data_IF_423853477799
#
_entry.id   IF_423853477799
#
_cell.length_a   1.000
_cell.length_b   1.000
_cell.length_c   1.000
_cell.angle_alpha   90.00
_cell.angle_beta   90.00
_cell.angle_gamma   90.00
#
_symmetry.space_group_name_H-M   'P 1'
#
loop_
_entity.id
_entity.type
_entity.pdbx_description
1 polymer ?
#
# COMPACT_ATOMS: atom_id res chain seq x y z
N UNK A 1 24.18 0.46 -36.23
CA UNK A 1 24.00 1.80 -35.95
C UNK A 1 24.26 2.25 -34.64
N UNK A 2 24.96 2.60 -34.33
CA UNK A 2 25.81 2.64 -32.78
C UNK A 2 24.58 3.70 -32.18
N UNK A 3 24.66 2.67 -30.86
CA UNK A 3 23.81 3.67 -29.77
C UNK A 3 24.26 4.78 -29.22
N UNK A 4 23.69 6.25 -30.22
CA UNK A 4 24.70 7.25 -29.93
C UNK A 4 23.99 7.88 -28.20
N UNK A 5 23.08 7.15 -27.95
CA UNK A 5 22.43 8.06 -26.63
C UNK A 5 22.47 7.74 -25.29
N UNK A 6 22.88 5.91 -24.99
CA UNK A 6 22.85 5.30 -24.28
C UNK A 6 24.35 4.95 -23.79
N UNK A 7 24.88 5.85 -22.41
CA UNK A 7 26.41 5.57 -22.35
C UNK A 7 26.48 3.98 -21.49
N UNK A 8 27.61 2.92 -21.92
CA UNK A 8 27.54 1.73 -21.49
C UNK A 8 28.45 1.97 -20.99
N UNK A 9 28.59 0.80 -20.08
CA UNK A 9 30.22 0.38 -19.47
C UNK A 9 30.93 -0.44 -19.83
N UNK A 10 31.71 -0.33 -19.48
CA UNK A 10 33.29 -1.10 -20.13
C UNK A 10 33.04 -2.46 -20.74
N UNK A 11 31.70 -3.22 -19.15
CA UNK A 11 31.65 -4.50 -19.19
C UNK A 11 30.49 -4.58 -20.48
N UNK A 12 30.19 -3.72 -20.97
CA UNK A 12 29.07 -3.93 -21.92
C UNK A 12 27.34 -3.72 -21.70
N UNK A 13 27.53 -3.40 -20.28
CA UNK A 13 25.96 -2.99 -19.63
C UNK A 13 25.83 -1.63 -19.89
N UNK A 14 24.29 -1.05 -19.71
CA UNK A 14 23.97 -0.06 -19.57
C UNK A 14 25.03 0.95 -17.94
N UNK A 15 25.36 2.03 -18.40
CA UNK A 15 26.32 2.99 -17.06
C UNK A 15 24.97 3.36 -16.83
N UNK A 16 25.25 3.42 -15.41
CA UNK A 16 23.99 3.78 -14.25
C UNK A 16 25.04 4.63 -13.13
N UNK A 17 25.73 3.92 -12.81
CA UNK A 17 26.85 4.77 -11.52
C UNK A 17 28.15 5.34 -11.93
N UNK A 18 28.40 7.06 -11.53
CA UNK A 18 29.52 7.59 -11.31
C UNK A 18 29.51 8.43 -10.15
N UNK A 19 30.75 9.17 -9.92
CA UNK A 19 30.91 9.70 -9.29
C UNK A 19 29.76 11.14 -8.78
N UNK A 20 29.54 11.65 -7.55
CA UNK A 20 28.63 12.60 -7.31
C UNK A 20 29.02 13.72 -8.30
N UNK A 21 27.72 13.98 -8.90
CA UNK A 21 27.44 15.12 -10.12
C UNK A 21 27.96 14.72 -11.88
N UNK A 22 28.78 13.34 -11.80
CA UNK A 22 29.57 13.29 -12.05
C UNK A 22 28.94 12.46 -13.47
N UNK A 23 29.43 12.23 -14.52
CA UNK A 23 28.44 11.11 -15.46
C UNK A 23 28.69 9.65 -15.12
N UNK A 24 27.19 8.93 -15.70
CA UNK A 24 27.61 7.39 -16.04
C UNK A 24 28.47 7.10 -16.33
N UNK A 25 29.34 6.00 -15.87
CA UNK A 25 30.21 5.54 -16.29
C UNK A 25 30.16 3.97 -16.16
N UNK A 26 30.25 3.82 -15.25
CA UNK A 26 29.93 2.26 -14.87
C UNK A 26 28.91 1.55 -14.47
N UNK A 27 28.27 0.50 -14.80
CA UNK A 27 27.15 -0.63 -14.23
C UNK A 27 27.12 -0.86 -12.74
N UNK A 28 26.07 -1.11 -11.73
CA UNK A 28 26.64 -1.25 -10.35
C UNK A 28 27.14 -2.81 -9.96
N UNK A 29 27.61 -2.84 -10.79
CA UNK A 29 28.79 -4.41 -10.78
C UNK A 29 30.02 -3.64 -10.91
N UNK A 30 30.09 -3.11 -11.43
CA UNK A 30 31.74 -2.41 -11.73
C UNK A 30 31.63 -1.08 -11.49
N UNK A 31 30.65 -0.73 -10.33
CA UNK A 31 30.79 0.59 -9.54
C UNK A 31 32.58 0.94 -9.10
N UNK A 32 32.94 2.01 -8.37
CA UNK A 32 34.35 2.01 -7.74
C UNK A 32 33.37 2.11 -6.31
N UNK A 33 34.26 2.38 -5.21
CA UNK A 33 33.97 2.75 -4.27
C UNK A 33 34.20 4.19 -4.38
N UNK A 34 32.67 5.01 -3.47
CA UNK A 34 32.01 6.55 -4.11
C UNK A 34 31.67 6.86 -5.07
N UNK A 35 31.83 5.77 -5.94
CA UNK A 35 30.33 5.74 -7.19
C UNK A 35 28.95 5.75 -6.32
N UNK A 36 28.53 6.65 -6.94
CA UNK A 36 26.54 6.69 -6.82
C UNK A 36 25.93 6.55 -8.29
N UNK A 37 24.62 6.20 -7.77
CA UNK A 37 23.76 6.18 -8.79
C UNK A 37 23.42 7.46 -9.61
N UNK A 38 23.91 7.89 -10.41
CA UNK A 38 23.64 9.16 -11.16
C UNK A 38 22.60 9.81 -12.18
N UNK A 39 22.10 8.06 -12.34
CA UNK A 39 20.82 8.26 -13.02
C UNK A 39 19.66 8.57 -12.80
N UNK A 40 19.16 7.75 -11.57
CA UNK A 40 18.14 8.08 -10.81
C UNK A 40 18.32 8.79 -9.48
N UNK A 41 18.21 9.69 -9.41
CA UNK A 41 18.03 10.69 -8.16
C UNK A 41 17.86 9.95 -6.94
N UNK A 42 17.93 9.93 -5.48
CA UNK A 42 17.50 9.42 -4.78
C UNK A 42 16.85 10.59 -3.60
N UNK A 43 15.40 10.54 -3.13
CA UNK A 43 15.05 11.46 -2.52
C UNK A 43 16.29 12.06 -1.15
N UNK A 44 16.62 13.28 -1.05
CA UNK A 44 17.52 13.55 -0.05
C UNK A 44 17.00 13.58 1.41
N UNK A 45 15.62 13.95 1.38
CA UNK A 45 15.02 13.93 2.83
C UNK A 45 14.68 15.43 2.74
N UNK A 46 13.80 16.15 3.64
CA UNK A 46 13.51 17.84 3.69
C UNK A 46 13.98 18.26 5.18
N UNK A 47 14.31 19.20 5.71
CA UNK A 47 14.94 20.17 6.66
C UNK A 47 16.03 19.61 7.58
N UNK A 48 16.75 18.92 6.76
CA UNK A 48 18.24 18.13 7.30
C UNK A 48 17.67 16.82 7.95
N UNK A 49 16.59 16.29 7.95
CA UNK A 49 15.74 14.87 7.99
C UNK A 49 16.57 13.74 7.29
N UNK A 50 17.48 13.01 6.66
CA UNK A 50 17.43 12.10 5.91
C UNK A 50 16.22 11.45 5.28
N UNK A 51 15.69 11.28 4.07
CA UNK A 51 14.55 10.23 3.93
C UNK A 51 14.28 9.36 3.69
N UNK A 52 13.65 8.64 5.03
CA UNK A 52 13.44 7.48 5.54
C UNK A 52 13.40 6.55 4.98
N UNK A 53 12.86 6.61 3.31
CA UNK A 53 12.27 6.01 2.37
C UNK A 53 13.20 5.15 1.48
N UNK A 54 14.63 6.57 1.35
CA UNK A 54 15.64 6.87 0.20
C UNK A 54 15.03 6.21 -1.24
N UNK A 55 13.82 6.86 -1.43
CA UNK A 55 12.99 6.39 -2.90
C UNK A 55 13.94 6.96 -3.97
N UNK A 56 13.46 6.71 -5.13
CA UNK A 56 14.13 7.21 -6.37
C UNK A 56 13.29 8.12 -7.22
N UNK A 57 13.37 9.33 -7.02
CA UNK A 57 12.72 10.34 -7.70
C UNK A 57 12.58 10.30 -9.15
N UNK A 58 11.87 10.93 -10.08
CA UNK A 58 11.56 11.15 -11.21
C UNK A 58 12.31 12.27 -11.51
N UNK A 59 12.69 12.66 -12.48
CA UNK A 59 13.52 14.13 -13.09
C UNK A 59 13.07 15.12 -12.65
N UNK A 60 11.70 15.41 -12.83
CA UNK A 60 10.65 16.31 -12.27
C UNK A 60 10.20 17.09 -10.82
N UNK A 61 10.74 15.87 -9.82
CA UNK A 61 10.75 15.67 -8.89
C UNK A 61 11.60 16.08 -8.02
N UNK A 62 11.80 17.13 -6.61
CA UNK A 62 12.88 17.40 -5.77
C UNK A 62 12.47 16.37 -4.24
N UNK A 63 11.70 15.71 -3.79
CA UNK A 63 11.15 15.46 -3.22
C UNK A 63 10.32 14.03 -2.98
N UNK A 64 10.38 12.91 -2.34
CA UNK A 64 9.24 11.83 -2.24
C UNK A 64 7.92 12.30 -1.99
N UNK A 65 6.89 12.02 -1.72
CA UNK A 65 5.66 12.28 -1.07
C UNK A 65 5.82 12.04 0.60
N UNK A 66 7.04 11.12 1.08
CA UNK A 66 7.17 11.28 2.65
C UNK A 66 7.53 12.56 2.69
N UNK A 67 8.38 12.95 2.14
CA UNK A 67 9.76 14.32 2.23
C UNK A 67 9.11 15.63 1.78
N UNK A 68 8.15 15.59 0.99
CA UNK A 68 8.07 16.55 0.02
C UNK A 68 7.51 17.78 1.04
N UNK A 69 7.78 19.17 1.09
CA UNK A 69 6.78 20.21 1.79
C UNK A 69 5.80 20.48 1.13
N UNK A 70 5.28 20.47 0.11
CA UNK A 70 4.37 20.97 -0.67
C UNK A 70 3.13 19.64 -0.24
N UNK A 71 2.56 20.07 0.85
CA UNK A 71 1.46 19.40 1.41
C UNK A 71 0.18 19.44 0.72
N UNK A 72 -0.13 20.58 -0.49
CA UNK A 72 -0.82 19.78 -1.77
C UNK A 72 -0.55 18.18 -2.93
N UNK A 73 0.64 18.32 -2.51
CA UNK A 73 0.90 16.77 -3.41
C UNK A 73 0.58 15.53 -2.44
N UNK A 74 0.50 16.28 -0.84
CA UNK A 74 -0.63 14.81 -0.15
C UNK A 74 -2.18 15.49 -0.18
N UNK A 75 -2.28 16.08 -0.14
CA UNK A 75 -3.98 16.56 -0.20
C UNK A 75 -4.30 16.04 -1.56
N UNK A 76 -3.84 15.97 -3.02
CA UNK A 76 -4.85 15.51 -3.87
C UNK A 76 -4.50 13.64 -3.52
N UNK A 77 -3.88 13.21 -2.85
CA UNK A 77 -4.07 11.83 -2.54
C UNK A 77 -3.78 11.23 -0.74
N UNK A 78 -5.31 11.50 -0.27
CA UNK A 78 -6.46 11.26 0.75
C UNK A 78 -6.03 9.52 0.06
N UNK A 79 -5.31 8.48 0.74
CA UNK A 79 -5.51 7.29 0.24
C UNK A 79 -6.66 7.04 0.42
N UNK A 80 -7.88 6.25 -0.41
CA UNK A 80 -8.80 5.74 -0.56
C UNK A 80 -9.23 5.08 0.53
N UNK A 81 -8.05 4.63 1.63
CA UNK A 81 -8.49 4.11 3.21
C UNK A 81 -8.67 5.25 4.09
N UNK A 82 -8.02 6.31 3.92
CA UNK A 82 -8.10 7.94 4.78
C UNK A 82 -9.48 8.01 4.61
N UNK A 83 -10.12 8.49 3.19
CA UNK A 83 -11.20 8.74 2.79
C UNK A 83 -12.33 8.04 3.27
N UNK A 84 -12.27 6.02 3.14
CA UNK A 84 -13.13 5.68 3.87
C UNK A 84 -13.02 5.39 5.39
N UNK A 85 -11.91 5.58 6.18
CA UNK A 85 -12.44 5.77 7.42
C UNK A 85 -12.93 6.57 7.98
N UNK A 86 -12.11 7.84 7.03
CA UNK A 86 -13.04 8.99 7.59
C UNK A 86 -14.15 9.27 7.16
N UNK A 87 -15.10 8.15 6.16
CA UNK A 87 -16.78 8.46 5.72
C UNK A 87 -16.91 7.69 7.18
N UNK A 88 -16.96 6.47 7.85
CA UNK A 88 -17.03 5.66 8.77
C UNK A 88 -16.95 6.51 9.87
N UNK A 89 -15.86 7.48 10.46
CA UNK A 89 -16.07 8.23 11.59
C UNK A 89 -17.23 8.83 11.55
N UNK A 90 -17.57 9.87 10.20
CA UNK A 90 -18.21 10.69 10.37
C UNK A 90 -20.08 9.64 10.49
N UNK A 91 -19.88 8.49 10.24
CA UNK A 91 -21.01 7.81 10.48
C UNK A 91 -20.95 6.78 11.64
N UNK A 92 -20.20 7.20 12.52
CA UNK A 92 -20.55 7.35 14.36
C UNK A 92 -19.63 5.34 14.23
N UNK A 93 -18.82 5.26 13.35
CA UNK A 93 -17.98 4.43 13.25
C UNK A 93 -16.75 4.23 13.61
N UNK A 94 -16.16 4.04 14.99
CA UNK A 94 -14.66 4.24 15.03
C UNK A 94 -13.67 3.10 14.37
N UNK A 95 -12.90 3.17 14.12
CA UNK A 95 -11.62 2.20 13.66
C UNK A 95 -11.05 2.24 15.18
N UNK A 96 -10.87 0.65 15.65
CA UNK A 96 -9.71 1.21 16.60
C UNK A 96 -8.24 1.37 15.98
N UNK A 97 -7.62 0.57 15.17
CA UNK A 97 -6.51 1.12 14.47
C UNK A 97 -6.28 1.15 12.68
N UNK A 98 -5.74 2.07 12.27
CA UNK A 98 -5.23 1.89 11.58
C UNK A 98 -3.90 1.44 10.71
N UNK A 99 -3.78 0.51 10.18
CA UNK A 99 -2.52 -0.18 9.28
C UNK A 99 -2.18 -1.03 10.45
N UNK A 100 -2.99 -1.67 10.70
CA UNK A 100 -2.85 -2.70 11.56
C UNK A 100 -1.57 -3.91 11.51
N UNK A 101 -0.43 -4.08 11.97
CA UNK A 101 0.60 -5.12 11.75
C UNK A 101 0.00 -6.43 12.15
N UNK A 102 0.32 -7.40 12.26
CA UNK A 102 0.47 -8.77 12.24
C UNK A 102 1.58 -9.73 11.99
N UNK A 103 2.46 -9.58 12.81
CA UNK A 103 3.52 -10.71 13.19
C UNK A 103 3.22 -12.12 13.34
N UNK A 104 3.93 -12.72 12.00
CA UNK A 104 3.50 -13.92 12.11
C UNK A 104 5.07 -14.83 13.01
N UNK A 105 4.62 -15.71 14.09
CA UNK A 105 5.38 -15.77 15.16
C UNK A 105 5.50 -16.98 15.24
N UNK A 106 4.32 -17.68 14.31
CA UNK A 106 4.17 -19.13 14.96
C UNK A 106 4.02 -19.74 13.37
N UNK A 107 3.79 -19.09 12.08
CA UNK A 107 4.29 -19.73 11.40
C UNK A 107 5.23 -19.72 9.80
N UNK A 108 5.63 -20.79 9.19
CA UNK A 108 7.01 -20.83 8.61
C UNK A 108 7.08 -20.12 7.19
N UNK A 109 6.77 -19.22 6.57
CA UNK A 109 6.76 -18.46 5.86
C UNK A 109 7.47 -17.19 5.35
N UNK A 110 7.72 -16.97 3.88
CA UNK A 110 8.50 -16.28 3.69
C UNK A 110 8.67 -14.64 3.96
N UNK A 111 7.34 -14.56 3.86
CA UNK A 111 7.49 -13.09 4.87
C UNK A 111 7.21 -13.11 5.90
N UNK A 112 7.35 -12.18 7.29
CA UNK A 112 7.64 -12.25 8.39
C UNK A 112 6.17 -12.04 9.06
N UNK A 113 5.41 -10.35 8.27
CA UNK A 113 4.45 -10.02 9.14
C UNK A 113 3.56 -9.76 7.49
N UNK A 114 1.99 -9.12 7.90
CA UNK A 114 1.26 -8.45 7.39
C UNK A 114 0.79 -7.37 7.66
N UNK A 115 0.08 -6.27 6.88
CA UNK A 115 -0.58 -4.92 7.53
C UNK A 115 -1.79 -4.74 6.71
N UNK A 116 -3.07 -5.03 8.22
CA UNK A 116 -4.43 -4.98 7.73
C UNK A 116 -4.62 -3.22 7.73
N UNK A 117 -5.32 -2.92 6.33
CA UNK A 117 -5.86 -1.11 6.38
C UNK A 117 -6.47 -1.21 8.09
N UNK A 118 -7.19 -1.43 7.97
CA UNK A 118 -7.99 -1.23 9.65
C UNK A 118 -8.39 -1.85 10.33
N UNK A 119 -8.89 -2.06 11.84
CA UNK A 119 -9.10 -3.41 12.68
C UNK A 119 -10.22 -2.61 13.47
N UNK A 120 -11.48 -3.27 13.92
CA UNK A 120 -12.08 -2.93 15.06
C UNK A 120 -12.46 -3.76 16.01
N UNK A 121 -11.87 -3.62 16.93
CA UNK A 121 -11.88 -4.65 18.19
C UNK A 121 -12.85 -4.02 19.38
N UNK A 122 -14.11 -5.15 19.41
CA UNK A 122 -14.50 -4.96 20.49
C UNK A 122 -14.39 -6.22 21.44
N UNK A 123 -15.10 -5.94 22.27
CA UNK A 123 -15.64 -7.64 23.63
C UNK A 123 -15.66 -8.51 22.69
N UNK A 124 -16.75 -8.40 21.73
CA UNK A 124 -17.43 -9.68 20.99
C UNK A 124 -16.55 -9.87 19.14
N UNK A 125 -16.04 -9.37 19.11
CA UNK A 125 -15.82 -9.22 17.71
C UNK A 125 -14.46 -8.57 17.08
N UNK A 126 -13.49 -9.17 16.13
CA UNK A 126 -12.30 -8.53 15.52
C UNK A 126 -13.12 -8.40 14.30
N UNK A 127 -13.24 -7.17 13.95
CA UNK A 127 -13.36 -7.05 12.39
C UNK A 127 -12.21 -6.61 11.92
N UNK A 128 -11.85 -6.88 10.50
CA UNK A 128 -10.45 -6.30 9.46
C UNK A 128 -11.14 -6.12 8.47
N UNK A 129 -10.78 -4.64 8.11
CA UNK A 129 -10.99 -3.95 6.74
C UNK A 129 -9.82 -3.95 6.21
N UNK A 130 -9.95 -4.05 4.95
CA UNK A 130 -8.95 -4.09 3.75
C UNK A 130 -9.62 -3.04 2.90
N UNK A 131 -8.72 -2.38 1.82
CA UNK A 131 -9.37 -1.77 0.72
C UNK A 131 -8.08 -2.25 -0.65
N UNK A 132 -8.82 -2.94 -0.95
CA UNK A 132 -8.37 -3.49 -2.41
C UNK A 132 -8.71 -2.42 -3.24
N UNK A 133 -7.60 -1.39 -3.57
CA UNK A 133 -8.01 -0.14 -4.55
C UNK A 133 -7.16 -0.86 -6.28
N UNK A 134 -6.74 -2.01 -6.20
CA UNK A 134 -6.46 -2.42 -7.64
C UNK A 134 -6.96 -3.89 -8.13
N UNK A 135 -7.51 -4.54 -7.45
CA UNK A 135 -8.20 -6.22 -7.91
C UNK A 135 -6.93 -6.90 -8.22
N UNK A 136 -6.15 -6.75 -7.13
CA UNK A 136 -4.63 -7.82 -7.60
C UNK A 136 -4.68 -8.05 -8.93
N UNK A 137 -4.22 -7.17 -10.09
CA UNK A 137 -3.92 -7.68 -11.06
C UNK A 137 -2.91 -8.15 -11.04
N UNK A 138 -1.81 -8.12 -10.32
CA UNK A 138 -0.19 -8.42 -9.61
C UNK A 138 -0.02 -9.39 -8.70
N UNK A 139 -0.80 -9.82 -8.07
CA UNK A 139 -0.59 -10.74 -7.21
C UNK A 139 -1.25 -12.26 -7.28
N UNK A 140 -0.39 -13.40 -7.45
CA UNK A 140 -1.03 -14.75 -6.70
C UNK A 140 -2.09 -14.96 -5.85
N UNK A 141 -3.11 -15.16 -6.66
CA UNK A 141 -4.17 -15.30 -5.90
C UNK A 141 -4.03 -16.23 -4.80
N UNK A 142 -3.24 -17.40 -4.50
CA UNK A 142 -2.70 -18.31 -3.63
C UNK A 142 -2.37 -17.43 -2.81
N UNK A 143 -1.36 -16.48 -3.00
CA UNK A 143 -0.19 -16.28 -1.81
C UNK A 143 -0.97 -15.27 -0.85
N UNK A 144 -1.96 -14.47 -1.96
CA UNK A 144 -2.96 -13.30 -0.74
C UNK A 144 -3.80 -14.00 -0.09
N UNK A 145 -4.43 -14.97 -0.75
CA UNK A 145 -4.98 -16.13 0.18
C UNK A 145 -4.18 -16.85 1.71
N UNK A 146 -3.38 -17.39 0.84
CA UNK A 146 -2.37 -17.60 2.50
C UNK A 146 -2.04 -16.63 3.21
N UNK A 147 -2.13 -15.48 2.76
CA UNK A 147 -1.48 -14.06 3.99
C UNK A 147 -2.81 -13.60 5.05
N UNK A 148 -4.15 -13.90 4.17
CA UNK A 148 -5.35 -13.77 4.98
C UNK A 148 -5.72 -14.37 6.25
N UNK A 149 -5.25 -15.83 5.63
CA UNK A 149 -5.12 -16.96 6.55
C UNK A 149 -4.21 -16.76 7.88
N UNK A 150 -3.01 -16.28 7.44
CA UNK A 150 -2.07 -16.49 7.87
C UNK A 150 -2.04 -15.41 9.46
N UNK A 151 -2.65 -14.07 8.63
CA UNK A 151 -3.07 -13.06 9.38
C UNK A 151 -4.70 -13.20 10.74
N UNK A 152 -5.45 -14.07 9.82
CA UNK A 152 -6.20 -15.02 10.84
C UNK A 152 -6.02 -15.81 11.64
N UNK A 153 -4.98 -16.71 11.41
CA UNK A 153 -4.57 -17.36 12.85
C UNK A 153 -3.91 -16.75 14.22
N UNK A 154 -3.22 -15.71 13.26
CA UNK A 154 -2.43 -14.86 15.01
C UNK A 154 -3.60 -13.73 15.37
N UNK A 155 -4.30 -13.75 14.43
CA UNK A 155 -5.59 -12.70 15.23
C UNK A 155 -6.30 -13.60 16.25
N UNK A 156 -6.67 -15.20 15.76
CA UNK A 156 -7.37 -15.82 16.80
C UNK A 156 -6.41 -16.38 17.86
N UNK A 157 -5.36 -16.57 17.98
CA UNK A 157 -4.57 -16.60 18.72
C UNK A 157 -4.48 -15.54 19.75
N UNK A 158 -4.31 -14.15 19.15
CA UNK A 158 -4.34 -13.28 20.30
C UNK A 158 -5.72 -13.27 21.02
N UNK A 159 -7.07 -13.20 19.92
CA UNK A 159 -8.54 -13.11 20.44
C UNK A 159 -9.28 -14.66 20.50
N UNK A 160 -8.73 -15.57 21.31
CA UNK A 160 -9.48 -16.43 21.51
C UNK A 160 -10.87 -16.96 21.02
N UNK A 161 -11.92 -15.75 21.89
CA UNK A 161 -13.09 -16.01 22.29
C UNK A 161 -14.20 -15.43 21.11
N UNK A 162 -12.98 -14.38 20.04
CA UNK A 162 -13.96 -13.71 18.89
C UNK A 162 -14.17 -14.19 18.17
N UNK A 163 -15.14 -14.07 16.89
CA UNK A 163 -14.86 -14.63 15.48
C UNK A 163 -14.22 -13.45 15.31
N UNK A 164 -13.67 -13.48 13.96
CA UNK A 164 -12.78 -12.67 13.01
C UNK A 164 -13.46 -12.82 11.94
N UNK A 165 -13.62 -11.03 11.68
CA UNK A 165 -14.39 -11.13 10.49
C UNK A 165 -13.39 -10.32 9.62
N UNK A 166 -13.68 -10.58 8.03
CA UNK A 166 -12.92 -9.49 7.07
C UNK A 166 -13.91 -8.92 5.92
N UNK A 167 -13.93 -7.54 6.37
CA UNK A 167 -14.38 -6.61 5.05
C UNK A 167 -13.53 -6.38 4.37
N UNK A 168 -14.11 -6.39 2.68
CA UNK A 168 -12.65 -6.21 2.27
C UNK A 168 -13.83 -5.47 0.65
N UNK A 169 -13.77 -4.19 0.81
CA UNK A 169 -13.84 -3.71 0.01
C UNK A 169 -13.09 -2.73 -1.53
N UNK A 170 -13.87 -3.04 -2.49
CA UNK A 170 -12.59 -3.08 -3.51
C UNK A 170 -13.74 -1.44 -4.09
N UNK A 171 -13.17 -0.38 -3.70
CA UNK A 171 -13.52 0.69 -3.95
C UNK A 171 -14.29 1.16 -5.41
N UNK A 172 -13.38 1.36 -6.26
CA UNK A 172 -13.12 1.63 -7.88
C UNK A 172 -13.30 0.40 -8.69
N UNK A 173 -14.40 1.25 -9.86
CA UNK A 173 -14.22 0.01 -11.10
C UNK A 173 -13.31 0.48 -12.36
N UNK A 174 -13.30 -0.32 -12.93
CA UNK A 174 -11.63 -0.02 -13.94
C UNK A 174 -12.83 0.46 -15.48
N UNK A 175 -12.23 1.03 -16.14
CA UNK A 175 -12.36 1.21 -17.71
C UNK A 175 -11.20 1.55 -18.36
N UNK A 176 -11.22 0.20 -19.67
CA UNK A 176 -10.00 0.09 -20.16
C UNK A 176 -8.57 0.01 -20.25
N UNK A 177 -9.11 -0.79 -18.84
CA UNK A 177 -7.90 -1.71 -17.94
C UNK A 177 -7.64 -0.55 -16.77
N UNK A 178 -8.17 0.91 -16.36
CA UNK A 178 -7.69 1.54 -15.70
C UNK A 178 -8.72 1.99 -14.92
N UNK A 179 -8.08 2.58 -13.38
CA UNK A 179 -9.18 3.03 -12.09
C UNK A 179 -10.47 4.39 -13.05
N UNK A 180 -11.44 3.68 -13.37
CA UNK A 180 -12.47 5.00 -13.55
C UNK A 180 -12.75 6.06 -12.80
N UNK A 181 -12.47 7.28 -13.11
CA UNK A 181 -12.29 8.45 -12.25
C UNK A 181 -13.73 9.44 -12.33
N UNK A 182 -14.48 8.92 -13.26
CA UNK A 182 -15.83 9.44 -13.80
C UNK A 182 -16.83 9.61 -12.29
N UNK A 183 -17.60 10.88 -12.71
CA UNK A 183 -18.47 11.11 -11.84
C UNK A 183 -19.51 10.10 -11.61
N UNK A 184 -19.46 9.33 -12.87
CA UNK A 184 -20.44 7.67 -12.20
C UNK A 184 -19.59 6.91 -11.78
N UNK A 185 -18.13 6.40 -11.89
CA UNK A 185 -17.82 5.97 -10.86
C UNK A 185 -17.32 6.09 -9.04
N UNK A 186 -17.53 7.68 -9.52
CA UNK A 186 -16.99 8.37 -8.20
C UNK A 186 -18.71 7.88 -6.90
N UNK A 187 -19.82 7.79 -7.69
CA UNK A 187 -20.90 7.34 -7.52
C UNK A 187 -21.43 5.70 -6.74
N UNK A 188 -20.45 4.94 -7.62
CA UNK A 188 -20.52 3.32 -7.59
C UNK A 188 -19.52 3.48 -6.19
N UNK A 189 -18.54 4.01 -6.09
CA UNK A 189 -17.59 4.17 -5.11
C UNK A 189 -18.21 5.01 -4.10
N UNK A 190 -18.81 5.93 -3.75
CA UNK A 190 -19.79 6.02 -2.51
C UNK A 190 -20.74 5.19 -2.12
N UNK A 191 -21.39 4.05 -3.13
CA UNK A 191 -22.06 3.14 -2.92
C UNK A 191 -21.89 1.79 -2.18
N UNK A 192 -20.63 1.54 -2.91
CA UNK A 192 -19.58 0.39 -1.92
C UNK A 192 -19.31 0.99 -0.11
N UNK A 193 -19.38 1.99 -0.23
CA UNK A 193 -19.00 2.60 1.10
C UNK A 193 -19.95 2.27 2.15
N UNK A 194 -21.04 3.12 1.88
CA UNK A 194 -22.18 2.59 2.50
C UNK A 194 -22.66 0.95 2.49
N UNK A 195 -22.70 0.54 1.33
CA UNK A 195 -22.52 -1.50 1.40
C UNK A 195 -21.87 -1.60 2.40
N UNK A 196 -20.43 -1.58 2.93
CA UNK A 196 -19.33 -1.76 3.36
C UNK A 196 -19.97 -0.98 5.03
N UNK A 197 -20.33 0.26 5.49
CA UNK A 197 -21.02 0.58 6.76
C UNK A 197 -21.99 -0.43 7.15
N UNK A 198 -22.97 -0.62 6.03
CA UNK A 198 -24.06 -1.70 6.80
C UNK A 198 -23.51 -3.08 7.22
N UNK A 199 -22.51 -3.70 6.21
CA UNK A 199 -21.85 -4.74 6.81
C UNK A 199 -21.30 -4.45 8.14
N UNK A 200 -20.58 -3.56 8.25
CA UNK A 200 -19.77 -3.39 9.94
C UNK A 200 -20.59 -3.36 10.66
N UNK A 201 -21.78 -2.05 10.44
CA UNK A 201 -22.66 -2.25 11.26
C UNK A 201 -23.54 -3.12 12.00
N UNK A 202 -23.49 -4.66 10.77
CA UNK A 202 -24.45 -5.96 10.91
C UNK A 202 -23.18 -6.84 11.65
N UNK A 203 -22.11 -6.73 11.67
CA UNK A 203 -21.29 -8.01 12.47
C UNK A 203 -21.03 -7.05 14.26
N UNK A 204 -20.85 -5.84 13.98
CA UNK A 204 -20.81 -4.91 15.13
C UNK A 204 -22.02 -5.74 15.88
N UNK A 205 -23.05 -5.72 15.69
CA UNK A 205 -24.89 -5.55 16.09
C UNK A 205 -25.07 -7.41 16.09
N UNK A 206 -24.56 -8.14 15.38
CA UNK A 206 -24.79 -9.69 15.36
C UNK A 206 -23.02 -10.04 14.99
N UNK A 207 -22.08 -10.63 15.95
CA UNK A 207 -20.68 -10.94 15.64
C UNK A 207 -21.01 -12.25 15.01
N UNK A 208 -20.26 -12.35 13.76
CA UNK A 208 -19.43 -13.98 12.92
C UNK A 208 -18.33 -13.45 12.54
N UNK A 209 -18.11 -14.48 11.94
CA UNK A 209 -16.59 -14.76 11.47
C UNK A 209 -16.62 -15.47 9.95
N UNK A 210 -15.98 -14.79 9.20
CA UNK A 210 -15.31 -14.98 8.28
C UNK A 210 -15.69 -13.89 7.06
N UNK A 211 -15.77 -14.21 5.32
CA UNK A 211 -15.01 -12.73 5.04
C UNK A 211 -16.49 -12.70 4.00
N UNK A 212 -16.52 -11.17 4.30
CA UNK A 212 -17.51 -10.65 3.06
C UNK A 212 -17.15 -9.58 2.20
N UNK A 213 -16.87 -9.56 1.33
CA UNK A 213 -16.65 -8.41 0.01
C UNK A 213 -17.67 -7.67 -0.77
N UNK A 214 -17.04 -6.37 -1.13
CA UNK A 214 -17.91 -5.34 -1.60
C UNK A 214 -16.98 -4.80 -2.25
N UNK A 215 -17.93 -4.99 -3.79
CA UNK A 215 -17.20 -4.25 -5.17
C UNK A 215 -15.64 -4.28 -5.32
N UNK A 216 -15.68 -6.05 -4.97
CA UNK A 216 -14.77 -6.93 -5.88
C UNK A 216 -15.21 -6.91 -7.21
#
# INVERSE_FOLDING_TARGET
MIDVVSKMCPCGKTASYGFPEGKPVCCNTCKEPGMINVRSKTCPGYDGVPCPVATYIHSSREYCLACDPDDSRRTMRLNDETAFFDFLAENGVSVTQRSYRVDYRCIDTAKKYSLIDGVIITADVVVCLELDEDAHEYYDPVCEKARMHDASAELKIAFPDRPIAWIRVNPHTKKDGKRDVSRAAKKVRDERHRKALVLIRDVLENPWGGIKYVGY
#
